data_IF_534167995162
#
_entry.id   IF_534167995162
#
_cell.length_a   1.000
_cell.length_b   1.000
_cell.length_c   1.000
_cell.angle_alpha   90.00
_cell.angle_beta   90.00
_cell.angle_gamma   90.00
#
_symmetry.space_group_name_H-M   'P 1'
#
loop_
_entity.id
_entity.type
_entity.pdbx_description
1 polymer ?
#
# COMPACT_ATOMS: atom_id res chain seq x y z
N UNK A 1 18.68 -2.93 -6.28
CA UNK A 1 17.70 -2.77 -5.57
C UNK A 1 16.76 -1.48 -6.39
N UNK A 2 15.08 -2.14 -6.15
CA UNK A 2 14.39 -1.30 -6.49
C UNK A 2 13.61 -0.16 -6.11
N UNK A 3 14.39 -0.06 -4.63
CA UNK A 3 14.38 1.86 -4.12
C UNK A 3 15.68 2.04 -3.38
N UNK A 4 15.37 3.45 -2.96
CA UNK A 4 16.23 4.14 -2.32
C UNK A 4 15.99 4.09 -0.86
N UNK A 5 17.21 3.91 0.06
CA UNK A 5 17.12 3.70 1.75
C UNK A 5 16.61 5.17 1.98
N UNK A 6 15.14 5.63 2.29
CA UNK A 6 14.94 7.35 3.01
C UNK A 6 14.50 6.77 4.21
N UNK A 7 15.05 8.00 4.99
CA UNK A 7 14.36 8.05 6.58
C UNK A 7 13.61 9.02 6.74
N UNK A 8 12.48 8.52 6.50
CA UNK A 8 11.45 9.47 5.88
C UNK A 8 10.32 8.20 7.05
N UNK A 9 9.35 8.40 7.52
CA UNK A 9 8.34 7.71 7.88
C UNK A 9 6.86 8.26 7.19
N UNK A 10 7.01 7.38 6.42
CA UNK A 10 5.86 7.24 5.55
C UNK A 10 4.79 7.22 6.21
N UNK A 11 4.37 6.66 7.19
CA UNK A 11 2.88 6.30 7.95
C UNK A 11 2.56 7.42 8.95
N UNK A 12 3.97 7.61 9.74
CA UNK A 12 4.12 9.15 10.62
C UNK A 12 3.83 10.15 10.06
N UNK A 13 3.84 10.47 8.89
CA UNK A 13 4.20 11.72 8.42
C UNK A 13 3.41 12.19 7.11
N UNK A 14 3.18 11.15 6.37
CA UNK A 14 1.97 11.52 5.28
C UNK A 14 0.77 10.71 5.85
N UNK A 15 0.82 9.05 5.94
CA UNK A 15 -0.58 8.27 5.86
C UNK A 15 -1.49 8.93 6.69
N UNK A 16 -1.23 8.37 8.26
CA UNK A 16 -1.59 8.76 9.39
C UNK A 16 -2.16 10.71 9.11
N UNK A 17 -1.71 11.66 9.21
CA UNK A 17 -2.30 12.51 8.78
C UNK A 17 -3.56 12.83 7.61
N UNK A 18 -3.10 12.23 6.80
CA UNK A 18 -4.17 12.27 5.74
C UNK A 18 -5.21 11.59 6.21
N UNK A 19 -5.31 10.38 6.83
CA UNK A 19 -6.81 9.59 7.40
C UNK A 19 -7.14 10.41 8.41
N UNK A 20 -6.23 10.85 9.40
CA UNK A 20 -6.67 12.22 10.76
C UNK A 20 -7.21 13.17 9.84
N UNK A 21 -7.15 13.88 8.93
CA UNK A 21 -7.93 14.86 8.15
C UNK A 21 -9.20 14.46 7.46
N UNK A 22 -9.10 13.12 6.75
CA UNK A 22 -10.11 12.69 6.52
C UNK A 22 -11.67 12.13 7.58
N UNK A 23 -10.60 11.66 8.84
CA UNK A 23 -11.62 11.35 9.92
C UNK A 23 -12.29 12.96 10.73
N UNK A 24 -11.29 13.96 10.78
CA UNK A 24 -12.02 15.19 10.82
C UNK A 24 -13.03 15.85 10.04
N UNK A 25 -12.97 15.38 8.73
CA UNK A 25 -14.43 16.02 8.15
C UNK A 25 -15.50 15.57 8.13
N UNK A 26 -16.59 15.66 8.38
CA UNK A 26 -17.58 15.49 8.88
C UNK A 26 -18.36 14.58 7.69
N UNK A 27 -18.23 15.46 6.23
CA UNK A 27 -18.94 14.66 4.95
C UNK A 27 -18.01 13.21 4.72
N UNK A 28 -16.85 13.26 4.66
CA UNK A 28 -15.80 12.53 4.55
C UNK A 28 -15.93 11.05 5.32
N UNK A 29 -16.13 11.76 6.47
CA UNK A 29 -16.63 10.39 7.68
C UNK A 29 -17.80 9.57 7.26
N UNK A 30 -18.59 10.48 6.86
CA UNK A 30 -20.00 10.19 6.86
C UNK A 30 -20.40 9.31 5.48
N UNK A 31 -19.05 9.28 4.66
CA UNK A 31 -18.57 8.09 3.34
C UNK A 31 -18.49 6.25 3.63
N UNK A 32 -18.03 6.54 5.14
CA UNK A 32 -17.55 5.52 5.61
C UNK A 32 -18.47 4.45 6.45
N UNK A 33 -19.41 5.42 6.96
CA UNK A 33 -20.86 5.86 7.71
C UNK A 33 -22.16 4.67 6.74
N UNK A 34 -22.01 5.53 5.71
CA UNK A 34 -22.85 5.34 4.40
C UNK A 34 -22.36 3.81 3.44
N UNK A 35 -21.35 3.10 3.94
CA UNK A 35 -20.71 2.07 3.48
C UNK A 35 -20.76 2.48 1.54
N UNK A 36 -19.81 3.62 1.44
CA UNK A 36 -19.84 4.04 0.13
C UNK A 36 -18.99 3.52 -0.57
N UNK A 37 -18.80 3.19 -1.95
CA UNK A 37 -17.31 2.26 -2.52
C UNK A 37 -16.17 2.67 -2.17
N UNK A 38 -15.27 1.79 -1.89
CA UNK A 38 -14.05 1.76 -1.21
C UNK A 38 -13.30 2.70 -2.05
N UNK A 39 -13.08 3.10 -3.16
CA UNK A 39 -12.51 3.51 -4.27
C UNK A 39 -12.94 5.34 -4.45
N UNK A 40 -14.15 5.52 -3.77
CA UNK A 40 -14.13 7.09 -3.59
C UNK A 40 -14.27 7.42 -2.16
N UNK A 41 -13.99 6.59 -0.98
CA UNK A 41 -13.15 6.79 0.14
C UNK A 41 -11.83 6.78 0.18
N UNK A 42 -11.04 6.16 -0.99
CA UNK A 42 -9.20 5.94 -1.27
C UNK A 42 -9.31 7.19 -1.94
N UNK A 43 -10.00 7.36 -3.13
CA UNK A 43 -9.79 8.88 -4.02
C UNK A 43 -9.96 10.24 -3.06
N UNK A 44 -10.63 10.58 -1.92
CA UNK A 44 -10.70 11.31 -0.86
C UNK A 44 -9.57 11.47 0.09
N UNK A 45 -9.30 10.14 0.33
CA UNK A 45 -7.92 9.78 1.52
C UNK A 45 -6.68 10.57 0.24
N UNK A 46 -6.54 10.14 -0.80
CA UNK A 46 -5.72 10.51 -1.61
C UNK A 46 -5.18 12.07 -1.88
N UNK A 47 -6.68 12.73 -2.06
CA UNK A 47 -6.61 13.72 -2.05
C UNK A 47 -5.29 15.15 -1.16
N UNK A 48 -6.00 13.75 0.41
CA UNK A 48 -5.58 14.96 1.63
C UNK A 48 -3.99 14.62 1.61
N UNK A 49 -3.48 13.42 1.57
CA UNK A 49 -2.28 12.50 1.41
C UNK A 49 -1.37 13.48 0.33
N UNK A 50 -1.92 13.69 -0.93
CA UNK A 50 -1.01 14.54 -1.95
C UNK A 50 -0.55 16.02 -1.62
N UNK A 51 -1.86 16.61 -0.54
CA UNK A 51 -1.88 17.53 -0.06
C UNK A 51 -0.74 17.83 1.31
N UNK A 52 -0.57 16.70 2.17
CA UNK A 52 0.64 16.51 3.35
C UNK A 52 1.41 16.16 2.35
N UNK A 53 1.63 15.23 1.73
CA UNK A 53 3.08 15.29 1.21
C UNK A 53 3.48 16.31 0.34
N UNK A 54 2.91 16.93 -0.58
CA UNK A 54 3.38 18.56 -0.78
C UNK A 54 3.82 19.06 -0.26
N UNK A 55 3.27 19.58 1.49
CA UNK A 55 3.84 20.33 2.38
C UNK A 55 5.21 19.54 3.05
N UNK A 56 5.11 18.24 2.96
CA UNK A 56 6.42 17.36 2.98
C UNK A 56 7.58 17.74 2.64
N UNK A 57 7.09 17.50 0.97
CA UNK A 57 8.16 17.82 0.16
C UNK A 57 9.10 19.22 -0.53
N UNK A 58 8.48 20.28 0.60
CA UNK A 58 9.31 21.56 0.22
C UNK A 58 10.11 21.51 0.98
N UNK A 59 10.88 21.37 0.69
CA UNK A 59 12.49 21.80 1.56
C UNK A 59 13.04 20.05 1.53
N UNK A 60 12.72 19.36 1.17
CA UNK A 60 13.03 17.40 1.20
C UNK A 60 13.68 17.12 -0.23
N UNK A 61 14.53 17.61 -0.84
CA UNK A 61 15.19 16.82 -2.25
C UNK A 61 14.80 15.19 -2.28
N UNK A 62 15.36 14.65 -1.45
CA UNK A 62 15.02 12.98 -1.09
C UNK A 62 13.55 12.77 -1.57
N UNK A 63 12.55 13.44 -1.76
CA UNK A 63 11.52 12.94 -1.93
C UNK A 63 10.78 14.27 -3.51
N UNK A 64 12.03 14.55 -4.00
CA UNK A 64 11.20 15.65 -5.53
C UNK A 64 11.01 14.77 -6.40
N UNK A 65 11.48 13.46 -6.47
CA UNK A 65 10.89 12.31 -7.81
C UNK A 65 9.67 11.57 -7.11
N UNK A 66 9.46 11.80 -6.35
CA UNK A 66 8.23 10.51 -5.47
C UNK A 66 6.89 11.31 -5.75
N UNK A 67 6.16 10.69 -6.07
CA UNK A 67 4.71 10.91 -6.11
C UNK A 67 3.88 9.93 -5.32
N UNK A 68 2.54 10.72 -5.27
CA UNK A 68 1.54 9.32 -4.50
C UNK A 68 0.65 9.74 -6.06
N UNK A 69 0.00 7.87 -6.33
CA UNK A 69 -0.76 7.50 -7.43
C UNK A 69 -1.80 6.48 -6.91
N UNK A 70 -3.35 6.52 -6.92
CA UNK A 70 -4.08 5.18 -7.28
C UNK A 70 -3.96 4.18 -8.22
N UNK A 71 -4.78 2.96 -8.23
CA UNK A 71 -4.83 2.70 -9.30
C UNK A 71 -4.15 2.50 -9.84
N UNK A 72 -2.60 2.94 -9.96
CA UNK A 72 -1.85 2.53 -11.02
C UNK A 72 -1.02 1.88 -11.08
N UNK A 73 -1.75 0.83 -12.59
CA UNK A 73 -0.69 -0.62 -12.73
C UNK A 73 0.18 -0.49 -13.71
N UNK A 74 0.92 0.47 -14.17
CA UNK A 74 1.81 0.33 -14.88
C UNK A 74 3.19 0.09 -14.46
N UNK A 75 4.07 -0.50 -15.39
CA UNK A 75 5.57 -1.22 -14.82
C UNK A 75 5.66 -0.82 -16.67
N UNK A 76 6.82 -0.26 -16.81
CA UNK A 76 6.92 0.38 -17.98
C UNK A 76 5.85 0.90 -19.45
N UNK A 77 6.12 -0.06 -20.21
CA UNK A 77 4.90 -0.34 -21.33
C UNK A 77 3.61 -1.79 -20.40
N UNK A 78 4.25 -2.14 -19.85
CA UNK A 78 3.36 -3.55 -19.39
C UNK A 78 2.71 -3.05 -17.80
N UNK A 79 1.72 -4.11 -17.48
CA UNK A 79 0.98 -3.51 -16.36
C UNK A 79 1.47 -4.76 -15.26
N UNK A 80 0.73 -3.75 -13.81
CA UNK A 80 1.72 -4.83 -12.93
C UNK A 80 1.45 -6.44 -12.41
N UNK A 81 2.21 -7.11 -12.93
CA UNK A 81 1.62 -8.82 -12.52
C UNK A 81 2.16 -9.33 -11.72
N UNK A 82 1.51 -9.79 -10.93
CA UNK A 82 2.02 -10.05 -9.55
C UNK A 82 1.68 -12.09 -9.23
N UNK A 83 2.58 -12.50 -8.33
CA UNK A 83 2.63 -14.16 -7.65
C UNK A 83 3.60 -14.50 -9.23
N UNK A 84 4.00 -14.28 -10.08
CA UNK A 84 4.64 -15.21 -11.59
C UNK A 84 6.02 -15.48 -10.74
N UNK A 85 6.57 -14.39 -10.25
CA UNK A 85 8.07 -14.46 -9.72
C UNK A 85 8.14 -16.31 -8.51
N UNK A 86 6.68 -15.88 -7.74
CA UNK A 86 7.08 -16.87 -6.60
C UNK A 86 7.33 -18.56 -6.81
N UNK A 87 7.08 -18.88 -8.53
CA UNK A 87 6.77 -20.25 -9.15
C UNK A 87 8.59 -20.15 -8.60
N UNK A 88 9.27 -19.61 -8.94
CA UNK A 88 10.97 -19.49 -8.79
C UNK A 88 11.58 -18.56 -7.36
N UNK A 89 10.70 -18.74 -6.26
CA UNK A 89 11.11 -18.88 -5.21
C UNK A 89 11.18 -20.47 -4.39
N UNK A 90 12.39 -20.59 -3.27
CA UNK A 90 12.05 -21.75 -2.86
C UNK A 90 11.88 -21.88 -1.57
N UNK A 91 11.30 -20.72 -1.01
CA UNK A 91 10.62 -21.06 0.22
C UNK A 91 9.06 -21.47 -0.23
N UNK A 92 8.98 -22.63 0.50
CA UNK A 92 7.25 -22.99 0.69
C UNK A 92 6.52 -23.04 1.42
N UNK A 93 7.04 -22.87 1.97
CA UNK A 93 5.91 -22.05 3.62
C UNK A 93 5.55 -20.29 3.14
N UNK A 94 5.46 -19.69 2.25
CA UNK A 94 5.36 -18.64 1.81
C UNK A 94 3.79 -19.05 1.54
N UNK A 95 2.71 -17.84 2.26
CA UNK A 95 1.77 -17.64 1.89
C UNK A 95 0.97 -17.85 0.71
N UNK A 96 1.23 -17.22 0.06
CA UNK A 96 1.03 -17.05 -1.88
C UNK A 96 0.86 -18.68 -2.50
N UNK A 97 2.37 -19.04 -1.66
CA UNK A 97 2.06 -20.25 -2.45
C UNK A 97 1.09 -21.51 -1.41
N UNK A 98 1.12 -21.34 -0.20
CA UNK A 98 0.08 -22.18 -0.12
C UNK A 98 -1.69 -22.00 0.15
N UNK A 99 -1.63 -20.56 0.05
CA UNK A 99 -2.97 -20.45 -0.84
C UNK A 99 -3.02 -20.90 -2.37
N UNK A 100 -2.20 -20.92 -2.69
CA UNK A 100 -1.97 -21.85 -4.42
C UNK A 100 -2.74 -20.38 -5.31
N UNK A 101 -2.16 -18.90 -5.32
CA UNK A 101 -2.59 -18.21 -5.94
C UNK A 101 -2.22 -17.77 -7.14
N UNK A 102 -2.79 -17.70 -7.98
CA UNK A 102 -2.47 -17.94 -9.71
C UNK A 102 -1.93 -16.43 -10.14
N UNK A 103 -1.07 -16.40 -10.40
CA UNK A 103 -0.43 -15.22 -11.05
C UNK A 103 -1.43 -13.94 -12.08
N UNK A 104 -1.65 -13.13 -11.76
CA UNK A 104 -2.52 -12.09 -12.33
C UNK A 104 -1.99 -10.53 -13.07
N UNK A 105 -3.43 -9.87 -12.41
CA UNK A 105 -2.57 -7.79 -12.91
C UNK A 105 -3.11 -7.49 -11.11
N UNK A 106 -2.40 -6.47 -11.08
CA UNK A 106 -2.81 -6.05 -9.87
C UNK A 106 -2.40 -4.74 -9.60
N UNK A 107 -3.50 -4.07 -9.52
CA UNK A 107 -3.72 -2.50 -9.60
C UNK A 107 -3.95 -2.01 -7.89
N UNK A 108 -3.07 -1.62 -7.14
CA UNK A 108 -3.13 -0.80 -5.62
C UNK A 108 -3.88 -0.38 -5.36
N UNK A 109 -4.63 0.49 -4.47
CA UNK A 109 -5.14 1.21 -3.86
C UNK A 109 -4.65 2.57 -4.07
N UNK A 110 -3.39 2.43 -3.41
CA UNK A 110 -2.24 3.76 -3.37
C UNK A 110 -1.22 3.25 -3.33
N UNK A 111 0.01 3.87 -3.93
CA UNK A 111 1.73 3.86 -3.89
C UNK A 111 2.23 5.07 -4.20
N UNK A 112 3.29 4.93 -3.08
CA UNK A 112 4.50 6.25 -3.23
C UNK A 112 5.21 5.57 -3.95
N UNK A 113 5.79 6.27 -5.45
CA UNK A 113 6.91 5.67 -6.42
C UNK A 113 7.08 6.97 -7.15
N UNK A 114 8.45 6.36 -8.00
CA UNK A 114 8.63 7.40 -9.26
C UNK A 114 8.23 6.45 -10.52
N UNK A 115 7.85 7.60 -10.90
CA UNK A 115 6.80 6.64 -12.27
C UNK A 115 7.23 6.22 -13.23
N UNK A 116 7.05 5.55 -13.90
CA UNK A 116 7.49 4.80 -15.28
C UNK A 116 8.30 4.05 -15.07
N UNK A 117 9.61 4.09 -13.64
CA UNK A 117 10.43 3.35 -13.36
C UNK A 117 10.16 2.32 -12.08
N UNK A 118 10.78 1.18 -11.85
CA UNK A 118 10.96 0.88 -10.43
C UNK A 118 12.24 0.69 -9.79
N UNK A 119 13.29 1.72 -9.66
CA UNK A 119 14.07 2.27 -9.49
C UNK A 119 13.64 2.73 -7.40
N UNK A 120 12.96 3.28 -7.28
CA UNK A 120 12.19 4.41 -6.62
C UNK A 120 10.76 4.11 -5.78
N UNK A 121 10.68 2.96 -5.60
CA UNK A 121 9.41 2.50 -4.97
C UNK A 121 9.36 2.32 -3.41
N UNK A 122 8.51 3.53 -3.36
CA UNK A 122 8.76 3.49 -1.31
C UNK A 122 7.16 2.75 -0.50
N UNK A 123 6.32 3.16 -1.16
CA UNK A 123 5.36 2.62 -0.13
C UNK A 123 3.72 2.01 -1.00
N UNK A 124 3.59 0.81 -1.02
CA UNK A 124 2.12 -0.01 -1.70
C UNK A 124 0.90 0.03 0.05
N UNK A 125 0.13 0.59 -0.51
CA UNK A 125 -1.41 0.21 0.25
C UNK A 125 -2.29 -0.54 -0.32
N UNK A 126 -2.91 -1.04 0.50
CA UNK A 126 -4.15 -1.63 0.28
C UNK A 126 -5.18 -1.15 1.42
N UNK A 127 -6.44 -0.61 1.05
CA UNK A 127 -7.62 0.00 1.95
C UNK A 127 -8.83 -1.30 1.80
N UNK A 128 -9.12 -1.16 3.14
CA UNK A 128 -10.54 -2.44 2.89
C UNK A 128 -11.61 -1.55 4.17
N UNK A 129 -12.83 -1.68 4.51
CA UNK A 129 -13.58 -1.64 5.22
C UNK A 129 -13.52 -2.46 6.13
N UNK A 130 -13.60 -2.41 7.66
CA UNK A 130 -14.20 -3.21 8.50
C UNK A 130 -15.27 -4.21 8.10
N UNK A 131 -16.31 -3.20 7.54
CA UNK A 131 -17.85 -4.14 7.33
C UNK A 131 -17.50 -5.23 5.55
N UNK A 132 -16.30 -4.79 5.39
CA UNK A 132 -16.17 -6.19 4.53
C UNK A 132 -15.38 -7.22 4.68
N UNK A 133 -16.43 -8.22 4.95
CA UNK A 133 -16.41 -9.49 5.30
C UNK A 133 -15.34 -10.67 4.46
N UNK A 134 -15.38 -10.40 3.58
CA UNK A 134 -15.03 -11.25 2.03
C UNK A 134 -13.68 -11.79 2.58
N UNK A 135 -12.96 -12.68 3.26
CA UNK A 135 -12.24 -13.48 3.33
C UNK A 135 -11.09 -13.69 2.21
N UNK A 136 -11.66 -14.26 0.94
CA UNK A 136 -10.94 -14.09 -0.49
C UNK A 136 -10.38 -12.79 -0.53
N UNK A 137 -11.18 -11.43 -0.53
CA UNK A 137 -10.53 -10.28 -1.37
C UNK A 137 -9.62 -10.12 -0.23
N UNK A 138 -9.53 -10.49 1.15
CA UNK A 138 -8.43 -9.71 2.34
C UNK A 138 -7.51 -10.48 1.98
N UNK A 139 -7.33 -11.54 2.08
CA UNK A 139 -6.45 -12.83 1.55
C UNK A 139 -5.30 -12.10 0.15
N UNK A 140 -6.19 -12.12 -0.96
CA UNK A 140 -5.30 -11.39 -1.89
C UNK A 140 -5.36 -10.22 -1.99
N UNK A 141 -5.46 -9.11 -1.03
CA UNK A 141 -4.58 -8.34 -0.92
C UNK A 141 -3.79 -8.27 0.40
N UNK A 142 -3.49 -9.23 1.26
CA UNK A 142 -2.48 -9.23 1.95
C UNK A 142 -1.60 -10.11 1.36
N UNK A 143 -1.88 -10.78 0.18
CA UNK A 143 -1.14 -11.51 -0.45
C UNK A 143 -0.29 -10.55 -1.97
N UNK A 144 -1.00 -10.09 -2.69
CA UNK A 144 0.09 -8.55 -3.04
C UNK A 144 0.55 -7.47 -2.21
N UNK A 145 0.48 -7.43 -0.67
CA UNK A 145 1.81 -6.67 0.00
C UNK A 145 2.40 -7.80 0.26
N UNK A 146 2.72 -8.88 0.50
CA UNK A 146 3.54 -9.65 0.71
C UNK A 146 4.67 -9.70 -0.40
N UNK A 147 3.99 -9.80 -2.27
CA UNK A 147 4.08 -9.77 -3.18
C UNK A 147 5.03 -9.02 -3.13
N UNK A 148 4.45 -7.42 -3.02
CA UNK A 148 5.12 -6.26 -3.66
C UNK A 148 6.17 -5.74 -2.85
N UNK A 149 5.85 -6.31 -1.02
CA UNK A 149 6.96 -6.32 -0.11
C UNK A 149 8.89 -7.21 0.18
N UNK A 150 8.44 -8.69 -0.45
CA UNK A 150 9.42 -9.19 -0.81
C UNK A 150 10.69 -8.75 -1.76
N UNK A 151 11.95 -8.80 -0.49
CA UNK A 151 13.40 -8.32 -1.17
C UNK A 151 13.92 -9.66 -1.87
N UNK A 152 13.44 -10.49 -1.63
CA UNK A 152 13.92 -11.62 -2.19
C UNK A 152 14.30 -11.27 -3.39
N UNK A 153 15.85 -11.41 -4.12
CA UNK A 153 16.23 -10.70 -5.60
C UNK A 153 15.41 -12.36 -6.65
N UNK A 154 14.92 -11.88 -7.92
CA UNK A 154 14.99 -13.07 -8.55
C UNK A 154 15.70 -12.60 -10.00
N UNK A 155 16.75 -12.90 -10.20
CA UNK A 155 17.57 -12.95 -11.36
C UNK A 155 16.81 -13.69 -12.53
N UNK A 156 17.17 -12.90 -13.60
CA UNK A 156 16.34 -13.11 -14.68
C UNK A 156 14.99 -13.15 -14.87
N UNK A 157 14.00 -12.55 -13.89
CA UNK A 157 13.09 -12.00 -13.66
C UNK A 157 13.10 -10.35 -13.41
N UNK A 158 13.74 -10.01 -13.94
CA UNK A 158 13.37 -8.33 -12.97
C UNK A 158 12.20 -7.52 -13.88
N UNK A 159 12.05 -7.88 -14.70
CA UNK A 159 10.80 -7.04 -14.69
C UNK A 159 9.31 -7.49 -14.25
N UNK A 160 9.32 -8.78 -13.47
CA UNK A 160 8.58 -9.27 -12.78
C UNK A 160 8.82 -8.98 -11.25
N UNK A 161 9.88 -8.35 -11.32
CA UNK A 161 10.86 -8.20 -9.78
C UNK A 161 10.72 -6.37 -9.24
N UNK A 162 9.30 -5.72 -9.45
CA UNK A 162 8.70 -4.71 -8.73
C UNK A 162 8.86 -4.79 -7.20
N UNK A 163 9.27 -4.06 -6.50
CA UNK A 163 9.59 -4.14 -5.18
C UNK A 163 8.77 -2.99 -4.42
N UNK A 164 8.47 -3.23 -3.24
CA UNK A 164 8.24 -1.52 -2.91
C UNK A 164 8.76 -1.60 -1.57
N UNK A 165 9.00 -0.75 -0.72
CA UNK A 165 10.37 -0.80 0.55
C UNK A 165 9.11 -0.79 1.88
N UNK A 166 8.12 -0.58 1.50
CA UNK A 166 7.35 -1.07 2.75
C UNK A 166 5.45 -0.87 2.03
N UNK A 167 4.93 -1.80 2.56
CA UNK A 167 3.39 -2.24 2.88
C UNK A 167 2.63 -1.60 4.07
N UNK A 168 1.18 -1.27 3.49
CA UNK A 168 0.36 -1.13 4.86
C UNK A 168 -0.93 -1.61 4.17
N UNK A 169 -1.65 -2.54 4.58
CA UNK A 169 -3.01 -2.88 5.08
C UNK A 169 -3.89 -2.46 6.00
N UNK A 170 -4.60 -1.00 5.41
CA UNK A 170 -5.21 -0.25 6.29
C UNK A 170 -6.79 -0.88 6.21
N UNK A 171 -7.25 -0.91 7.33
CA UNK A 171 -8.87 -1.43 7.52
C UNK A 171 -9.51 -0.06 8.15
N UNK A 172 -10.10 0.40 7.52
CA UNK A 172 -11.21 0.92 7.65
C UNK A 172 -11.99 1.46 8.53
N UNK A 173 -12.81 1.80 9.54
CA UNK A 173 -13.84 1.62 10.39
C UNK A 173 -14.92 2.77 10.82
N UNK A 174 -16.19 2.94 11.52
CA UNK A 174 -16.45 4.33 11.33
C UNK A 174 -15.98 5.42 12.35
N UNK A 175 -15.00 5.33 13.45
CA UNK A 175 -14.18 6.21 13.96
C UNK A 175 -13.04 5.90 14.80
N UNK A 176 -12.63 4.55 13.61
CA UNK A 176 -10.97 4.59 13.81
C UNK A 176 -11.06 3.44 12.80
N UNK A 177 -9.10 3.24 12.70
CA UNK A 177 -8.67 2.49 11.59
C UNK A 177 -7.55 1.05 12.54
N UNK A 178 -7.23 0.45 11.47
CA UNK A 178 -6.52 -0.41 11.76
C UNK A 178 -5.58 -1.05 10.84
N UNK A 179 -4.14 -0.24 11.32
CA UNK A 179 -2.96 -0.71 10.21
C UNK A 179 -2.08 -1.79 10.33
N UNK A 180 -1.95 -2.66 9.22
CA UNK A 180 -1.07 -3.68 9.07
C UNK A 180 0.32 -3.64 8.08
N UNK A 181 1.62 -3.11 9.14
CA UNK A 181 2.70 -2.86 8.21
C UNK A 181 3.47 -4.09 7.58
N UNK A 182 3.55 -4.25 6.45
CA UNK A 182 4.37 -5.41 5.69
C UNK A 182 5.77 -5.29 5.37
N UNK A 183 6.92 -5.72 5.55
CA UNK A 183 8.46 -5.39 5.07
C UNK A 183 9.22 -6.46 4.88
N UNK A 184 9.06 -7.06 3.77
CA UNK A 184 10.19 -8.20 3.41
C UNK A 184 9.68 -9.21 3.32
N UNK A 185 8.01 -9.09 3.24
CA UNK A 185 7.33 -10.67 3.50
C UNK A 185 6.99 -10.81 4.96
N UNK A 186 7.20 -9.92 6.04
CA UNK A 186 6.68 -10.26 7.11
C UNK A 186 5.80 -8.76 7.43
N UNK A 187 4.53 -9.17 8.03
CA UNK A 187 4.20 -8.42 8.49
C UNK A 187 4.33 -8.31 10.18
N UNK A 188 4.15 -6.93 10.83
CA UNK A 188 3.96 -6.29 12.14
C UNK A 188 2.60 -6.81 12.59
N UNK A 189 2.63 -6.81 13.99
CA UNK A 189 1.05 -7.02 14.58
C UNK A 189 0.50 -5.52 14.09
N UNK A 190 -1.21 -6.12 13.69
CA UNK A 190 -2.01 -5.04 13.50
C UNK A 190 -2.08 -4.09 14.72
N UNK A 191 -2.30 -2.79 14.37
CA UNK A 191 -2.17 -1.55 15.44
C UNK A 191 -3.22 -0.56 14.94
N UNK A 192 -4.21 -0.02 16.25
CA UNK A 192 -5.39 0.12 16.31
C UNK A 192 -5.14 1.96 16.48
N UNK A 193 -5.45 2.55 15.51
CA UNK A 193 -5.69 4.17 16.12
C UNK A 193 -6.82 4.93 15.98
N UNK A 194 -7.47 5.37 16.97
CA UNK A 194 -8.31 6.22 17.50
C UNK A 194 -8.29 7.17 18.24
N UNK A 195 -8.67 8.21 17.51
CA UNK A 195 -9.52 9.33 18.17
C UNK A 195 -7.46 10.16 18.25
N UNK A 196 -6.89 10.04 17.19
CA UNK A 196 -5.90 10.61 17.16
C UNK A 196 -4.80 9.77 17.87
N UNK A 197 -4.71 8.77 18.69
CA UNK A 197 -3.91 8.24 19.74
C UNK A 197 -3.70 6.69 19.11
N UNK A 198 -2.36 5.84 18.72
CA UNK A 198 -2.52 4.38 18.98
C UNK A 198 -2.88 3.98 20.02
N UNK A 199 -3.74 3.15 20.45
CA UNK A 199 -4.04 2.16 21.56
C UNK A 199 -2.52 1.06 21.74
#
# INVERSE_FOLDING_TARGET
>A
MSFRELHFDWLEEVIVPAIAWFFNTPLDQDLVARNAAERTIVANIYSKANAVFSQKRGGNQDLDDLVIDIEYNRNGENSKEVFGKCDFCNKQDCFIKQEHLQYTTSSPDMIIHHRGFNDNNQVVIEFKKVSNRNKKERDDDKAKLIYFSCQQPFPDHENENYQYHIGFFIDLDIDRYFVTTYRDTHSDETITRQGGKWL
#
